data_IF_053889136199
#
_entry.id   IF_053889136199
#
_cell.length_a   1.000
_cell.length_b   1.000
_cell.length_c   1.000
_cell.angle_alpha   90.00
_cell.angle_beta   90.00
_cell.angle_gamma   90.00
#
_symmetry.space_group_name_H-M   'P 1'
#
loop_
_entity.id
_entity.type
_entity.pdbx_description
1 polymer ?
#
# COMPACT_ATOMS: atom_id res chain seq x y z
N UNK A 1 -9.38 0.36 -9.30
CA UNK A 1 -9.58 0.50 -7.76
C UNK A 1 -9.05 1.66 -7.54
N UNK A 2 -9.46 2.57 -6.73
CA UNK A 2 -9.27 3.66 -5.73
C UNK A 2 -9.44 3.82 -4.93
N UNK A 3 -7.62 4.46 -3.74
CA UNK A 3 -8.25 4.51 -2.02
C UNK A 3 -6.80 5.26 -1.97
N UNK A 4 -6.49 5.38 -0.57
CA UNK A 4 -5.44 5.72 0.39
C UNK A 4 -4.75 4.60 0.39
N UNK A 5 -3.25 4.39 0.49
CA UNK A 5 -2.12 3.82 1.46
C UNK A 5 -1.53 4.85 1.92
N UNK A 6 -1.71 4.85 3.64
CA UNK A 6 -1.23 5.40 4.61
C UNK A 6 0.23 4.50 4.80
N UNK A 7 1.02 4.68 5.25
CA UNK A 7 2.63 3.82 5.86
C UNK A 7 2.74 4.48 7.22
N UNK A 8 3.26 3.83 8.18
CA UNK A 8 3.11 5.09 9.18
C UNK A 8 3.89 3.44 10.77
N UNK A 9 3.80 4.10 12.08
CA UNK A 9 4.59 3.59 12.98
C UNK A 9 3.65 3.73 14.49
N UNK A 10 2.47 2.81 14.26
CA UNK A 10 1.56 2.72 14.94
C UNK A 10 1.98 4.20 16.18
N UNK A 11 2.09 5.34 15.58
CA UNK A 11 1.80 6.34 16.18
C UNK A 11 3.03 6.74 16.99
N UNK A 12 4.12 6.24 17.14
CA UNK A 12 5.26 6.93 17.89
C UNK A 12 5.87 8.25 17.27
N UNK A 13 5.53 7.97 15.91
CA UNK A 13 6.13 9.23 15.15
C UNK A 13 7.40 9.54 14.12
N UNK A 14 8.04 7.79 14.46
CA UNK A 14 9.47 7.45 13.71
C UNK A 14 9.51 7.61 12.39
N UNK A 15 10.76 7.66 12.04
CA UNK A 15 10.94 7.22 10.21
C UNK A 15 10.95 6.47 9.88
N UNK A 16 10.17 5.27 10.23
CA UNK A 16 10.12 4.01 9.83
C UNK A 16 8.76 3.28 10.14
N UNK A 17 8.09 2.51 8.98
CA UNK A 17 6.91 2.35 8.75
C UNK A 17 7.00 1.00 8.92
N UNK A 18 5.94 0.75 10.17
CA UNK A 18 6.14 -1.05 10.57
C UNK A 18 4.73 -1.42 10.08
N UNK A 19 3.46 -0.47 9.60
CA UNK A 19 2.27 -0.80 9.33
C UNK A 19 1.82 0.07 8.10
N UNK A 20 0.83 -0.20 7.28
CA UNK A 20 0.16 0.36 6.65
C UNK A 20 -1.66 0.11 6.18
N UNK A 21 -2.23 1.24 6.42
CA UNK A 21 -3.44 1.39 6.14
C UNK A 21 -3.85 1.83 4.85
N UNK A 22 -4.33 0.68 4.37
CA UNK A 22 -5.46 1.03 3.23
C UNK A 22 -6.99 1.38 3.37
N UNK A 23 -7.37 2.62 3.21
CA UNK A 23 -8.81 3.27 3.22
C UNK A 23 -9.61 3.27 1.77
N UNK A 24 -10.10 2.31 1.31
CA UNK A 24 -10.87 2.71 -0.09
C UNK A 24 -11.71 3.96 -0.16
N UNK A 25 -11.80 4.48 -1.35
CA UNK A 25 -12.42 5.51 -1.87
C UNK A 25 -14.05 5.09 -1.54
N UNK A 26 -15.16 6.42 -0.37
CA UNK A 26 -16.44 5.60 -0.34
C UNK A 26 -16.87 5.54 -1.59
N UNK A 27 -16.91 5.93 -3.10
CA UNK A 27 -17.53 5.51 -3.80
C UNK A 27 -17.41 4.39 -4.79
N UNK A 28 -16.41 3.81 -4.15
CA UNK A 28 -16.53 1.99 -4.52
C UNK A 28 -17.18 1.47 -3.62
N UNK A 29 -18.77 1.66 -3.58
CA UNK A 29 -19.58 0.52 -2.27
C UNK A 29 -19.76 -0.75 -2.84
N UNK A 30 -19.04 -1.87 -3.66
CA UNK A 30 -19.39 -3.19 -4.45
C UNK A 30 -18.29 -3.65 -4.01
N UNK A 31 -16.71 -3.54 -3.75
CA UNK A 31 -16.61 -5.09 -4.32
C UNK A 31 -15.80 -5.02 -2.79
N UNK A 32 -16.40 -6.00 -2.42
CA UNK A 32 -16.13 -6.84 -0.96
C UNK A 32 -14.45 -7.04 -0.42
N UNK A 33 -14.57 -6.25 0.75
CA UNK A 33 -13.01 -6.07 1.17
C UNK A 33 -13.07 -7.56 1.72
N UNK A 34 -13.42 -8.51 1.67
CA UNK A 34 -13.10 -9.95 2.32
C UNK A 34 -12.38 -10.81 0.83
N UNK A 35 -11.75 -9.90 -0.29
CA UNK A 35 -11.06 -10.73 -0.85
C UNK A 35 -9.39 -10.11 -0.94
N UNK A 36 -9.05 -9.24 0.00
CA UNK A 36 -7.99 -8.80 -0.14
C UNK A 36 -6.86 -9.49 0.20
N UNK A 37 -7.39 -10.94 0.28
CA UNK A 37 -6.04 -11.96 0.89
C UNK A 37 -5.28 -12.63 -1.01
N UNK A 38 -5.96 -11.43 -1.82
CA UNK A 38 -5.63 -12.16 -3.28
C UNK A 38 -4.42 -10.74 -3.56
N UNK A 39 -4.53 -10.03 -2.69
CA UNK A 39 -3.70 -8.86 -3.67
C UNK A 39 -2.09 -8.17 -2.52
N UNK A 40 -1.41 -7.89 -3.43
CA UNK A 40 -0.04 -8.23 -3.27
C UNK A 40 0.59 -6.60 -3.46
N UNK A 41 1.27 -5.76 -2.48
CA UNK A 41 1.38 -4.07 -2.80
C UNK A 41 3.03 -4.58 -3.56
N UNK A 42 3.45 -3.61 -4.15
CA UNK A 42 4.61 -3.51 -4.40
C UNK A 42 5.60 -2.32 -4.59
N UNK A 43 6.75 -2.00 -3.75
CA UNK A 43 7.27 -0.60 -4.02
C UNK A 43 8.35 -0.67 -5.13
N UNK A 44 8.65 0.17 -6.26
CA UNK A 44 9.45 -0.49 -6.83
C UNK A 44 10.38 0.42 -6.69
N UNK A 45 12.04 0.94 -7.07
CA UNK A 45 12.66 1.30 -6.89
C UNK A 45 13.02 3.23 -7.15
N UNK A 46 12.03 3.44 -8.09
CA UNK A 46 11.94 4.49 -8.75
C UNK A 46 10.52 4.97 -9.01
N UNK A 47 10.24 6.26 -8.84
CA UNK A 47 8.79 6.70 -9.15
C UNK A 47 8.70 6.97 -10.35
N UNK A 48 9.02 6.37 -11.40
CA UNK A 48 9.05 6.70 -13.05
C UNK A 48 7.55 5.66 -13.23
N UNK A 49 6.50 6.45 -13.72
CA UNK A 49 5.30 6.21 -13.99
C UNK A 49 5.32 6.25 -15.61
N UNK A 50 6.76 6.35 -16.24
CA UNK A 50 6.53 6.81 -17.60
C UNK A 50 6.84 5.48 -18.25
N UNK A 51 7.17 4.42 -17.38
CA UNK A 51 7.59 2.91 -18.10
C UNK A 51 6.62 2.05 -17.39
N UNK A 52 6.29 1.22 -18.18
CA UNK A 52 5.27 -0.29 -17.57
C UNK A 52 6.39 -0.51 -15.75
N UNK A 53 5.24 -1.17 -15.07
CA UNK A 53 5.50 -1.64 -13.68
C UNK A 53 5.94 -2.83 -13.97
N UNK A 54 5.47 -3.89 -14.65
CA UNK A 54 6.37 -4.99 -15.26
C UNK A 54 7.64 -5.00 -15.55
N UNK A 55 8.71 -4.16 -15.40
CA UNK A 55 9.89 -3.75 -15.89
C UNK A 55 10.54 -3.30 -14.71
N UNK A 56 10.00 -2.82 -13.84
CA UNK A 56 10.58 -1.67 -12.87
C UNK A 56 10.67 -2.47 -11.77
N UNK A 57 11.75 -2.54 -11.17
CA UNK A 57 12.35 -3.53 -9.96
C UNK A 57 11.44 -2.95 -8.80
N UNK A 58 11.79 -4.09 -8.15
CA UNK A 58 10.80 -3.82 -6.73
C UNK A 58 11.80 -3.54 -5.74
N UNK A 59 11.53 -2.82 -4.98
CA UNK A 59 12.68 -2.53 -3.26
C UNK A 59 11.92 -3.50 -2.54
N UNK A 60 10.44 -3.12 -2.36
CA UNK A 60 9.55 -3.84 -1.36
C UNK A 60 8.49 -4.69 -1.83
N UNK A 61 8.13 -5.65 -1.48
CA UNK A 61 7.07 -6.54 -1.41
C UNK A 61 5.52 -6.93 -0.46
N UNK A 62 5.08 -6.87 0.14
CA UNK A 62 4.34 -7.50 0.66
C UNK A 62 2.61 -7.54 0.53
N UNK A 63 2.13 -8.63 1.02
CA UNK A 63 1.02 -9.41 1.08
C UNK A 63 -0.40 -8.35 1.70
N UNK A 64 -1.34 -8.05 1.78
CA UNK A 64 -2.59 -7.56 2.27
C UNK A 64 -3.02 -8.88 2.94
N UNK A 65 -2.80 -10.05 2.96
CA UNK A 65 -3.24 -11.03 3.42
C UNK A 65 -3.59 -11.49 4.92
N UNK A 66 -4.39 -11.42 4.94
CA UNK A 66 -4.81 -12.35 6.88
C UNK A 66 -4.34 -12.23 7.96
N UNK A 67 -3.62 -11.31 8.67
CA UNK A 67 -3.14 -10.65 9.96
C UNK A 67 -3.46 -8.87 9.91
N UNK A 68 -4.85 -8.70 9.49
CA UNK A 68 -5.60 -7.49 9.65
C UNK A 68 -6.66 -6.94 10.26
N UNK A 69 -6.18 -5.82 11.16
CA UNK A 69 -7.27 -5.51 12.05
C UNK A 69 -8.46 -4.86 11.25
N UNK A 70 -9.81 -5.21 11.12
CA UNK A 70 -10.80 -4.42 10.69
C UNK A 70 -11.24 -3.33 11.59
N UNK A 71 -10.34 -2.03 11.50
CA UNK A 71 -10.71 -0.92 12.59
C UNK A 71 -12.16 -0.33 11.53
N UNK A 72 -13.36 -0.39 12.57
CA UNK A 72 -14.74 0.43 12.49
C UNK A 72 -14.43 1.35 13.53
N UNK A 73 -14.08 2.37 13.06
CA UNK A 73 -14.27 3.97 13.45
C UNK A 73 -15.70 4.55 13.61
N UNK A 74 -16.54 5.26 14.18
CA UNK A 74 -17.46 5.77 14.39
C UNK A 74 -17.74 7.06 12.92
N UNK A 75 -17.31 6.48 11.98
CA UNK A 75 -17.10 7.15 10.79
C UNK A 75 -17.11 6.65 9.81
N UNK A 76 -17.90 5.81 9.18
CA UNK A 76 -18.16 5.24 7.93
C UNK A 76 -16.94 4.88 7.39
N UNK A 77 -15.96 4.99 7.19
CA UNK A 77 -14.44 4.37 6.63
C UNK A 77 -14.17 2.97 6.74
N UNK A 78 -14.46 2.45 5.94
CA UNK A 78 -14.00 0.76 6.53
C UNK A 78 -12.45 1.06 6.35
N UNK A 79 -11.07 1.56 7.03
CA UNK A 79 -10.37 0.58 7.03
C UNK A 79 -9.42 -0.37 7.33
N UNK A 80 -8.45 -0.97 6.54
CA UNK A 80 -7.73 -1.97 6.87
C UNK A 80 -6.44 -2.25 7.05
N UNK A 81 -5.51 -1.98 8.55
CA UNK A 81 -4.73 -1.89 9.07
C UNK A 81 -3.64 -3.25 8.85
N UNK A 82 -2.46 -3.23 7.75
CA UNK A 82 -1.86 -4.26 7.49
C UNK A 82 -0.48 -4.55 8.34
N UNK A 83 0.08 -5.28 8.83
CA UNK A 83 1.62 -5.32 9.40
C UNK A 83 2.76 -5.33 8.54
N UNK A 84 4.11 -4.51 8.05
CA UNK A 84 4.77 -4.96 7.32
C UNK A 84 5.67 -5.98 7.86
N UNK A 85 5.78 -6.60 7.01
CA UNK A 85 6.87 -8.10 7.49
C UNK A 85 8.40 -7.45 7.45
N UNK A 86 8.38 -6.38 7.00
CA UNK A 86 9.83 -5.86 6.96
C UNK A 86 9.34 -4.30 7.22
N UNK A 87 10.01 -3.29 8.34
CA UNK A 87 9.99 -2.06 8.74
C UNK A 87 10.76 -1.41 7.62
N UNK A 88 9.55 -0.07 7.02
CA UNK A 88 10.36 0.71 5.76
C UNK A 88 10.81 2.16 5.95
N UNK A 89 12.03 2.66 5.95
CA UNK A 89 12.17 4.01 6.11
C UNK A 89 11.27 4.76 5.45
N UNK A 90 11.03 5.79 6.26
CA UNK A 90 10.20 7.27 5.61
C UNK A 90 10.93 8.13 4.99
N UNK A 91 11.43 8.00 3.94
CA UNK A 91 12.78 8.91 4.03
C UNK A 91 13.13 9.06 2.10
N UNK A 92 13.37 10.48 2.02
CA UNK A 92 13.70 10.22 0.05
C UNK A 92 15.15 9.76 -0.07
N UNK A 93 14.67 8.65 -1.22
CA UNK A 93 16.62 7.94 -1.92
C UNK A 93 16.56 6.84 -0.98
N UNK A 94 17.80 6.36 -0.80
CA UNK A 94 18.42 4.94 0.10
C UNK A 94 17.35 4.11 -0.56
N UNK A 95 16.98 3.75 1.01
CA UNK A 95 16.22 2.56 1.18
C UNK A 95 14.70 3.10 1.13
N UNK A 96 13.76 4.42 1.67
CA UNK A 96 13.32 4.92 2.30
C UNK A 96 11.88 5.27 1.65
N UNK A 97 11.62 4.63 0.43
CA UNK A 97 9.79 4.45 0.10
C UNK A 97 9.15 5.74 -0.69
N UNK A 98 9.52 7.00 -0.38
CA UNK A 98 9.05 8.41 -0.51
C UNK A 98 9.44 8.78 -2.01
N UNK A 99 8.50 9.25 -2.50
CA UNK A 99 8.90 9.56 -3.92
C UNK A 99 8.74 8.27 -4.75
N UNK A 100 8.76 7.32 -4.27
CA UNK A 100 8.71 6.13 -5.58
C UNK A 100 7.35 5.59 -5.69
N UNK A 101 7.26 4.71 -6.79
CA UNK A 101 6.07 4.09 -7.64
C UNK A 101 5.51 2.80 -6.15
N UNK A 102 3.95 3.32 -6.27
CA UNK A 102 3.68 1.84 -5.35
C UNK A 102 2.70 1.26 -6.42
N UNK A 103 2.51 -0.44 -6.51
CA UNK A 103 1.65 -1.23 -7.38
C UNK A 103 0.74 -1.69 -6.50
N UNK A 104 -0.47 -2.14 -6.89
CA UNK A 104 -1.35 -2.99 -6.00
C UNK A 104 -1.82 -4.31 -7.22
N UNK A 105 -1.35 -5.78 -7.04
CA UNK A 105 -1.38 -6.68 -7.88
C UNK A 105 -2.56 -7.48 -7.53
N UNK A 106 -3.50 -8.22 -8.78
CA UNK A 106 -4.18 -9.26 -7.81
C UNK A 106 -3.74 -10.65 -8.36
N UNK A 107 -3.57 -11.44 -7.26
CA UNK A 107 -3.05 -13.10 -7.81
C UNK A 107 -3.61 -13.65 -9.62
N UNK A 108 -4.46 -12.49 -9.64
CA UNK A 108 -5.13 -13.23 -11.08
C UNK A 108 -5.35 -12.37 -12.05
N UNK A 109 -4.36 -11.61 -11.64
CA UNK A 109 -3.88 -9.89 -13.22
C UNK A 109 -2.52 -10.09 -13.86
N UNK A 110 -2.34 -9.92 -14.83
CA UNK A 110 -1.18 -9.31 -15.67
C UNK A 110 -0.04 -8.34 -15.43
N UNK A 111 -1.58 -7.53 -14.86
CA UNK A 111 -0.50 -5.81 -14.65
C UNK A 111 -1.06 -5.42 -13.18
N UNK A 112 -0.97 -4.22 -12.77
CA UNK A 112 -1.02 -3.71 -11.57
C UNK A 112 -2.92 -3.10 -11.87
N UNK A 113 -3.30 -3.61 -10.81
CA UNK A 113 -4.69 -2.88 -10.76
C UNK A 113 -4.91 -1.90 -10.23
N UNK A 114 -3.80 -0.68 -9.73
CA UNK A 114 -3.36 0.18 -9.31
C UNK A 114 -2.41 0.73 -8.98
N UNK A 115 -1.88 2.05 -9.17
CA UNK A 115 -0.27 2.92 -9.20
C UNK A 115 -0.52 3.90 -8.79
N UNK A 116 0.36 4.10 -7.62
CA UNK A 116 0.44 5.77 -7.64
C UNK A 116 2.36 6.14 -7.45
N UNK A 117 1.89 7.31 -6.83
CA UNK A 117 3.67 7.40 -5.99
C UNK A 117 3.56 7.84 -4.74
N UNK A 118 4.40 7.44 -4.02
CA UNK A 118 4.15 7.60 -2.35
C UNK A 118 4.57 8.95 -1.88
N UNK A 119 3.53 10.30 -2.04
CA UNK A 119 3.87 11.25 -0.96
C UNK A 119 4.10 11.52 0.58
N UNK A 120 4.93 12.54 0.86
CA UNK A 120 4.93 12.29 1.90
C UNK A 120 3.13 13.34 2.50
N UNK A 121 2.20 12.90 3.51
CA UNK A 121 1.44 13.74 4.13
C UNK A 121 1.87 14.86 5.92
#
# INVERSE_FOLDING_TARGET
MAGRLTFHDCGQGGSVATHVTFTPNENSASNSLASLDSYVVGIHETGDLTKSAIISPFLYKFSMAQDHSISQNDRQERSIEVPLSHPMKIEVGGDGIIGRRVTIWSQHASDPIAEGVIGYN
#
